data_IF_089122796181
#
_entry.id   IF_089122796181
#
_cell.length_a   1.000
_cell.length_b   1.000
_cell.length_c   1.000
_cell.angle_alpha   90.00
_cell.angle_beta   90.00
_cell.angle_gamma   90.00
#
_symmetry.space_group_name_H-M   'P 1'
#
loop_
_entity.id
_entity.type
_entity.pdbx_description
1 polymer ?
#
# COMPACT_ATOMS: atom_id res chain seq x y z
N UNK A 1 -28.29 27.57 4.14
CA UNK A 1 -27.63 27.39 3.29
C UNK A 1 -26.44 28.17 4.26
N UNK A 2 -25.12 27.18 4.79
CA UNK A 2 -24.55 28.09 5.50
C UNK A 2 -22.93 27.01 5.33
N UNK A 3 -21.91 27.58 4.73
CA UNK A 3 -20.62 26.95 4.41
C UNK A 3 -19.84 27.07 5.50
N UNK A 4 -20.12 26.56 6.71
CA UNK A 4 -19.83 26.66 7.73
C UNK A 4 -19.02 25.33 8.64
N UNK A 5 -17.83 25.02 9.18
CA UNK A 5 -17.51 23.36 9.29
C UNK A 5 -18.02 23.03 11.08
N UNK A 6 -18.46 24.25 11.57
CA UNK A 6 -19.65 23.93 12.64
C UNK A 6 -21.47 23.18 12.61
N UNK A 7 -21.32 23.34 11.12
CA UNK A 7 -22.07 22.72 10.23
C UNK A 7 -22.75 21.25 10.92
N UNK A 8 -21.54 20.60 10.73
CA UNK A 8 -21.57 18.99 10.71
C UNK A 8 -21.76 18.15 12.06
N UNK A 9 -22.68 18.50 13.09
CA UNK A 9 -22.32 17.81 14.35
C UNK A 9 -23.66 17.10 13.89
N UNK A 10 -23.15 15.65 13.56
CA UNK A 10 -24.46 14.65 13.44
C UNK A 10 -24.40 13.97 12.47
N UNK A 11 -23.13 13.83 11.07
CA UNK A 11 -22.71 12.92 9.96
C UNK A 11 -21.58 12.36 10.49
N UNK A 12 -21.74 10.87 10.27
CA UNK A 12 -20.66 9.90 10.53
C UNK A 12 -19.62 10.24 9.67
N UNK A 13 -18.42 10.45 10.25
CA UNK A 13 -17.79 10.33 8.76
C UNK A 13 -17.20 9.12 8.04
N UNK A 14 -16.67 8.90 6.74
CA UNK A 14 -16.20 8.04 5.78
C UNK A 14 -15.79 6.75 6.91
N UNK A 15 -14.37 7.21 7.45
CA UNK A 15 -13.98 6.25 8.64
C UNK A 15 -14.70 5.83 9.91
N UNK A 16 -16.15 6.85 10.14
CA UNK A 16 -16.93 6.09 11.35
C UNK A 16 -17.23 4.85 10.61
N UNK A 17 -18.15 5.23 9.07
CA UNK A 17 -19.33 4.67 8.31
C UNK A 17 -18.17 2.64 7.77
N UNK A 18 -16.67 3.12 7.38
CA UNK A 18 -16.47 2.10 7.64
C UNK A 18 -16.36 1.07 8.62
N UNK A 19 -15.81 1.68 10.05
CA UNK A 19 -15.33 1.04 10.96
C UNK A 19 -16.94 0.20 11.33
N UNK A 20 -18.21 0.88 11.21
CA UNK A 20 -19.46 0.38 11.80
C UNK A 20 -19.78 -0.62 11.15
N UNK A 21 -19.29 -0.83 9.11
CA UNK A 21 -19.37 -1.37 8.40
C UNK A 21 -18.69 -2.77 8.54
N UNK A 22 -17.42 -2.56 9.34
CA UNK A 22 -16.59 -3.46 9.45
C UNK A 22 -17.41 -4.45 11.15
N UNK A 23 -18.54 -3.57 11.88
CA UNK A 23 -18.68 -4.25 12.88
C UNK A 23 -20.45 -4.95 12.78
N UNK A 24 -20.85 -4.33 11.67
CA UNK A 24 -22.26 -4.49 11.62
C UNK A 24 -22.88 -4.87 10.60
N UNK A 25 -21.94 -4.83 9.17
CA UNK A 25 -22.27 -5.49 8.33
C UNK A 25 -23.36 -4.86 7.19
N UNK A 26 -24.37 -3.91 7.94
CA UNK A 26 -25.15 -3.17 7.26
C UNK A 26 -24.34 -2.58 5.90
N UNK A 27 -25.86 -3.30 5.11
CA UNK A 27 -25.35 -2.93 3.24
C UNK A 27 -25.93 -1.08 3.36
N UNK A 28 -26.83 -0.31 4.02
CA UNK A 28 -26.50 0.65 4.17
C UNK A 28 -25.57 1.53 3.86
N UNK A 29 -24.59 1.12 4.92
CA UNK A 29 -22.80 1.69 5.22
C UNK A 29 -21.78 1.16 4.05
N UNK A 30 -22.42 -0.12 3.63
CA UNK A 30 -21.66 -0.65 2.35
C UNK A 30 -21.87 0.23 0.88
N UNK A 31 -22.57 0.73 1.05
CA UNK A 31 -23.46 1.41 -0.27
C UNK A 31 -23.07 2.95 0.05
N UNK A 32 -22.89 3.49 1.26
CA UNK A 32 -21.65 4.71 1.53
C UNK A 32 -20.38 4.62 1.28
N UNK A 33 -20.02 3.49 1.52
CA UNK A 33 -18.73 3.26 1.36
C UNK A 33 -18.19 2.98 -0.46
N UNK A 34 -19.36 2.42 -0.51
CA UNK A 34 -18.33 2.30 -2.51
C UNK A 34 -19.21 3.98 -3.46
N UNK A 35 -20.07 4.66 -2.85
CA UNK A 35 -20.35 6.03 -3.15
C UNK A 35 -18.95 6.76 -3.44
N UNK A 36 -18.94 7.04 -1.79
CA UNK A 36 -17.29 7.60 -1.76
C UNK A 36 -16.24 7.21 -2.09
N UNK A 37 -16.27 5.77 -2.53
CA UNK A 37 -14.75 5.65 -3.34
C UNK A 37 -14.50 5.90 -4.64
N UNK A 38 -16.13 5.96 -5.36
CA UNK A 38 -16.16 6.11 -6.54
C UNK A 38 -15.94 7.40 -6.65
N UNK A 39 -16.82 8.49 -6.00
CA UNK A 39 -16.23 9.59 -5.90
C UNK A 39 -14.88 10.21 -5.75
N UNK A 40 -14.46 9.78 -4.84
CA UNK A 40 -12.83 10.35 -4.55
C UNK A 40 -11.54 9.13 -5.25
N UNK A 41 -12.38 8.31 -6.39
CA UNK A 41 -11.47 7.94 -7.09
C UNK A 41 -10.16 8.72 -8.20
N UNK A 42 -8.98 8.86 -7.98
CA UNK A 42 -8.03 9.36 -8.58
C UNK A 42 -8.15 10.93 -8.38
N UNK A 43 -9.27 11.17 -7.30
CA UNK A 43 -8.57 12.45 -6.67
C UNK A 43 -7.64 12.15 -5.48
N UNK A 44 -6.99 13.47 -5.72
CA UNK A 44 -5.61 13.27 -5.30
C UNK A 44 -6.12 13.71 -3.56
N UNK A 45 -5.74 11.76 -2.69
CA UNK A 45 -5.91 12.95 -1.06
C UNK A 45 -5.32 13.50 -0.86
N UNK A 46 -5.87 14.09 -0.44
CA UNK A 46 -4.88 15.48 0.81
C UNK A 46 -4.49 14.13 1.95
N UNK A 47 -3.35 13.61 1.93
CA UNK A 47 -2.67 12.89 2.46
C UNK A 47 -2.36 14.00 4.05
N UNK A 48 -3.46 14.34 4.92
CA UNK A 48 -3.33 15.03 6.05
C UNK A 48 -3.30 16.56 5.84
N UNK A 49 -4.02 16.96 6.48
CA UNK A 49 -4.22 17.92 6.67
C UNK A 49 -3.12 18.81 7.22
N UNK A 50 -2.13 19.69 6.83
CA UNK A 50 -0.76 19.93 8.13
C UNK A 50 -1.05 20.21 9.30
N UNK A 51 -2.56 20.83 9.51
CA UNK A 51 -3.02 21.12 11.02
C UNK A 51 -2.84 20.09 11.69
N UNK A 52 -3.19 18.46 11.16
CA UNK A 52 -3.43 17.46 11.82
C UNK A 52 -2.06 16.76 12.21
N UNK A 53 -1.50 16.84 11.10
CA UNK A 53 0.51 16.33 11.56
C UNK A 53 0.65 17.47 12.65
N UNK A 54 0.88 18.80 12.44
CA UNK A 54 1.26 19.88 13.63
C UNK A 54 0.47 19.58 15.44
N UNK A 55 -0.52 18.47 15.26
CA UNK A 55 -1.60 18.32 16.59
C UNK A 55 -0.77 16.85 16.71
N UNK A 56 -0.63 16.05 15.90
CA UNK A 56 0.16 15.01 16.33
C UNK A 56 1.61 15.24 16.47
N UNK A 57 2.27 16.18 16.56
CA UNK A 57 3.79 16.47 16.27
C UNK A 57 3.33 16.89 17.68
N UNK A 58 2.50 17.56 18.19
CA UNK A 58 2.61 18.44 19.70
C UNK A 58 2.20 17.65 20.76
N UNK A 59 0.85 16.54 19.96
CA UNK A 59 0.24 15.79 21.28
C UNK A 59 1.69 14.66 21.37
N UNK A 60 2.32 14.03 20.74
CA UNK A 60 3.45 12.59 20.76
C UNK A 60 4.24 13.62 21.28
N UNK A 61 4.82 14.95 21.11
CA UNK A 61 5.99 15.99 21.11
C UNK A 61 7.07 15.25 20.45
N UNK A 62 7.02 14.52 19.35
CA UNK A 62 7.35 14.13 17.87
C UNK A 62 8.01 15.58 16.96
N UNK A 63 8.89 15.98 16.74
CA UNK A 63 9.23 16.83 15.78
C UNK A 63 8.47 16.52 14.31
N UNK A 64 7.83 17.50 13.54
CA UNK A 64 7.40 16.97 11.66
C UNK A 64 8.71 16.55 10.97
N UNK A 65 8.86 15.56 11.10
CA UNK A 65 10.32 14.88 10.16
C UNK A 65 9.41 14.84 9.06
N UNK A 66 10.47 15.73 8.14
CA UNK A 66 9.92 15.38 6.67
C UNK A 66 10.83 14.22 6.21
N UNK A 67 9.93 13.98 4.88
CA UNK A 67 10.55 12.32 4.59
C UNK A 67 12.03 12.15 4.31
N UNK A 68 12.20 13.59 3.96
CA UNK A 68 13.81 13.63 3.81
C UNK A 68 14.46 14.05 4.88
N UNK A 69 13.89 14.52 5.92
CA UNK A 69 14.99 14.39 7.20
C UNK A 69 14.52 12.80 8.01
N UNK A 70 14.13 12.00 7.78
CA UNK A 70 14.15 10.88 8.00
C UNK A 70 15.06 9.61 7.53
N UNK A 71 15.30 10.29 5.83
CA UNK A 71 16.51 9.77 5.26
C UNK A 71 18.24 10.14 5.74
N UNK A 72 18.20 11.29 5.99
CA UNK A 72 19.36 11.73 6.77
C UNK A 72 19.41 11.02 8.12
N UNK A 73 18.81 11.33 8.99
CA UNK A 73 18.64 10.50 10.16
C UNK A 73 19.22 8.90 10.38
N UNK A 74 18.76 8.16 9.42
CA UNK A 74 18.89 6.85 9.40
C UNK A 74 20.71 6.45 9.32
N UNK A 75 21.17 7.35 8.10
CA UNK A 75 22.48 7.57 7.96
C UNK A 75 23.53 8.15 8.74
N UNK A 76 22.69 8.81 10.14
CA UNK A 76 24.34 9.50 10.98
C UNK A 76 24.12 8.82 12.66
N UNK A 77 23.05 8.20 12.92
CA UNK A 77 23.48 7.14 14.26
C UNK A 77 23.68 5.63 13.62
N UNK A 78 24.77 5.47 12.92
CA UNK A 78 25.51 4.06 13.23
C UNK A 78 26.55 4.07 12.37
N UNK A 79 27.84 3.73 13.25
CA UNK A 79 28.99 2.91 12.16
C UNK A 79 28.87 1.83 12.27
N UNK A 80 28.20 1.37 11.69
CA UNK A 80 27.32 0.01 10.82
C UNK A 80 27.55 0.22 9.69
N UNK A 81 28.03 0.09 8.46
CA UNK A 81 28.06 -0.26 7.44
C UNK A 81 26.47 -0.89 7.47
N UNK A 82 25.90 -0.41 6.51
CA UNK A 82 24.02 -0.92 6.38
C UNK A 82 24.52 -2.26 5.70
N UNK A 83 23.86 -3.09 6.31
CA UNK A 83 24.21 -4.69 6.42
C UNK A 83 23.70 -4.66 4.95
N UNK A 84 24.94 -5.00 3.87
CA UNK A 84 25.05 -4.40 2.57
C UNK A 84 23.70 -5.18 1.86
N UNK A 85 22.73 -4.71 0.93
CA UNK A 85 21.38 -5.16 0.91
C UNK A 85 21.96 -6.34 -0.23
N UNK A 86 21.89 -7.24 0.05
CA UNK A 86 22.45 -8.74 -0.39
C UNK A 86 21.13 -8.59 -1.44
N UNK A 87 21.83 -8.23 -2.76
CA UNK A 87 20.30 -8.67 -4.17
C UNK A 87 20.14 -10.15 -4.12
N UNK A 88 19.53 -10.55 -3.50
CA UNK A 88 19.12 -12.09 -3.35
C UNK A 88 18.75 -12.54 -4.47
N UNK A 89 18.03 -11.62 -5.96
CA UNK A 89 17.79 -12.05 -7.09
C UNK A 89 17.31 -11.02 -8.04
N UNK A 90 17.07 -11.34 -9.33
CA UNK A 90 16.58 -10.65 -10.24
C UNK A 90 15.90 -10.95 -11.53
N UNK A 91 14.68 -10.54 -11.73
CA UNK A 91 13.82 -11.32 -12.78
C UNK A 91 14.18 -10.21 -14.22
N UNK A 92 14.50 -10.59 -15.06
CA UNK A 92 14.99 -9.91 -16.42
C UNK A 92 13.82 -8.98 -16.85
N UNK A 93 13.59 -8.09 -17.34
CA UNK A 93 12.18 -7.28 -17.93
C UNK A 93 11.04 -8.42 -19.03
N UNK A 94 12.40 -8.82 -19.89
CA UNK A 94 11.68 -9.70 -20.92
C UNK A 94 11.09 -11.17 -20.15
N UNK A 95 11.87 -11.72 -19.37
CA UNK A 95 11.19 -12.61 -18.45
C UNK A 95 10.03 -12.37 -17.79
N UNK A 96 9.85 -10.61 -16.88
CA UNK A 96 8.98 -10.58 -16.30
C UNK A 96 7.78 -10.50 -17.35
N UNK A 97 7.78 -9.51 -18.41
CA UNK A 97 6.50 -9.67 -19.42
C UNK A 97 5.90 -10.80 -20.04
N UNK A 98 6.55 -12.24 -20.27
CA UNK A 98 6.13 -13.17 -20.44
C UNK A 98 5.44 -13.88 -19.43
N UNK A 99 6.09 -13.95 -18.20
CA UNK A 99 5.34 -14.71 -17.32
C UNK A 99 3.75 -13.80 -16.50
N UNK A 100 3.54 -12.57 -16.55
CA UNK A 100 2.55 -11.96 -16.97
C UNK A 100 1.73 -12.13 -17.82
N UNK A 101 2.23 -12.29 -19.07
CA UNK A 101 1.50 -12.77 -20.21
C UNK A 101 1.05 -14.18 -20.23
N UNK A 102 1.28 -14.91 -19.30
CA UNK A 102 1.12 -16.47 -18.85
C UNK A 102 0.36 -16.25 -18.17
N UNK A 103 0.44 -15.31 -16.74
CA UNK A 103 -0.22 -15.21 -15.63
C UNK A 103 -0.82 -13.67 -15.63
N UNK A 104 -1.53 -13.20 -15.71
CA UNK A 104 -2.18 -11.84 -15.28
C UNK A 104 -1.84 -11.52 -13.72
N UNK A 105 -1.97 -12.55 -12.98
CA UNK A 105 -2.03 -12.63 -11.43
C UNK A 105 -0.66 -12.35 -10.54
N UNK A 106 0.59 -12.71 -11.59
CA UNK A 106 1.69 -13.06 -11.61
C UNK A 106 2.42 -11.99 -10.65
N UNK A 107 2.27 -10.85 -10.85
CA UNK A 107 2.88 -9.33 -9.94
C UNK A 107 2.71 -9.32 -8.58
N UNK A 108 1.41 -9.83 -8.33
CA UNK A 108 0.72 -9.88 -7.06
C UNK A 108 0.86 -11.06 -6.57
N UNK A 109 1.58 -12.08 -6.87
CA UNK A 109 1.85 -13.36 -6.55
C UNK A 109 3.47 -13.40 -6.26
N UNK A 110 3.78 -12.60 -7.10
CA UNK A 110 5.68 -12.29 -6.52
C UNK A 110 5.81 -11.41 -5.23
N UNK A 111 4.85 -10.20 -5.00
CA UNK A 111 5.15 -9.76 -3.81
C UNK A 111 4.48 -10.34 -2.76
N UNK A 112 3.72 -10.90 -2.29
CA UNK A 112 3.15 -12.16 -1.39
C UNK A 112 3.76 -12.96 -1.37
N UNK A 113 4.61 -14.09 -2.18
CA UNK A 113 5.75 -15.18 -2.26
C UNK A 113 7.20 -14.15 -1.41
N UNK A 114 7.49 -13.05 -2.37
CA UNK A 114 8.36 -12.32 -1.65
C UNK A 114 8.45 -12.23 0.29
N UNK A 115 7.16 -11.04 0.55
CA UNK A 115 6.79 -10.43 1.86
C UNK A 115 7.06 -12.01 2.61
N UNK A 116 6.41 -13.03 2.12
CA UNK A 116 6.00 -14.22 3.48
C UNK A 116 7.31 -15.41 2.96
N UNK A 117 7.71 -15.66 2.05
CA UNK A 117 9.28 -16.49 2.47
C UNK A 117 10.70 -16.15 1.56
N UNK A 118 10.19 -15.18 0.94
CA UNK A 118 11.81 -14.54 0.46
C UNK A 118 11.73 -14.90 -0.91
N UNK A 119 12.92 -14.97 -1.41
CA UNK A 119 13.61 -15.17 -2.95
C UNK A 119 13.41 -16.72 -2.83
N UNK A 120 13.58 -17.45 -2.28
CA UNK A 120 13.24 -18.87 -2.68
C UNK A 120 11.68 -19.11 -2.91
N UNK A 121 10.36 -18.33 -2.51
CA UNK A 121 9.19 -18.79 -3.13
C UNK A 121 9.36 -18.11 -4.34
N UNK A 122 9.91 -16.86 -4.54
CA UNK A 122 9.61 -15.86 -6.05
C UNK A 122 10.51 -17.10 -6.77
N UNK A 123 11.45 -17.80 -6.84
CA UNK A 123 12.09 -18.61 -7.95
C UNK A 123 11.22 -20.00 -7.76
N UNK A 124 10.16 -20.67 -6.85
CA UNK A 124 9.54 -21.63 -7.05
C UNK A 124 8.26 -20.93 -8.01
N UNK A 125 7.77 -20.21 -7.64
CA UNK A 125 6.84 -19.59 -8.22
C UNK A 125 7.32 -19.06 -9.83
N UNK A 126 8.07 -18.56 -10.23
CA UNK A 126 8.99 -18.22 -11.29
C UNK A 126 8.49 -19.80 -12.04
N UNK A 127 9.26 -20.38 -11.29
CA UNK A 127 9.48 -21.94 -12.42
C UNK A 127 7.99 -22.33 -12.11
N UNK A 128 7.17 -21.86 -11.14
CA UNK A 128 6.03 -23.06 -11.95
C UNK A 128 4.79 -22.39 -12.75
N UNK A 129 5.25 -21.40 -13.05
CA UNK A 129 4.10 -20.53 -14.20
C UNK A 129 5.02 -20.36 -15.49
N UNK A 130 6.30 -20.42 -15.14
CA UNK A 130 7.39 -21.24 -16.51
C UNK A 130 6.94 -22.76 -17.06
N UNK A 131 7.00 -23.82 -16.12
CA UNK A 131 6.85 -24.76 -16.45
C UNK A 131 5.38 -25.49 -16.88
N UNK A 132 3.96 -24.59 -16.66
CA UNK A 132 3.02 -24.28 -16.59
C UNK A 132 2.39 -23.88 -17.92
N UNK A 133 3.46 -23.58 -18.52
CA UNK A 133 3.75 -23.00 -20.15
C UNK A 133 4.52 -24.28 -20.87
N UNK A 134 4.86 -25.50 -20.74
CA UNK A 134 5.57 -26.20 -21.59
C UNK A 134 4.33 -27.33 -21.86
N UNK A 135 3.80 -27.18 -23.32
CA UNK A 135 3.02 -27.89 -23.92
C UNK A 135 2.22 -26.53 -24.92
N UNK A 136 2.66 -26.57 -26.55
CA UNK A 136 3.07 -27.56 -27.02
C UNK A 136 3.94 -26.71 -28.32
N UNK A 137 4.65 -26.50 -29.13
CA UNK A 137 5.17 -26.34 -30.28
C UNK A 137 5.00 -26.71 -31.63
N UNK A 138 4.33 -26.12 -32.87
CA UNK A 138 3.09 -26.75 -33.34
C UNK A 138 3.60 -28.62 -33.80
#
# INVERSE_FOLDING_TARGET
RSDSKKGRAGHRSPLQIMEDYRRHHLECDRKLIVEWLTDTYRVPQLTWSNGFRRQLAQRYQVPEQLDLDIVEEEDSDQDLEPPADELLGEISGAEWDRLVDINPSFPGQVVEAAEKSGWPAVDRLRWRTSAGAQKIPP
#
